data_IF_939766483834
#
_entry.id   IF_939766483834
#
_cell.length_a   1.000
_cell.length_b   1.000
_cell.length_c   1.000
_cell.angle_alpha   90.00
_cell.angle_beta   90.00
_cell.angle_gamma   90.00
#
_symmetry.space_group_name_H-M   'P 1'
#
loop_
_entity.id
_entity.type
_entity.pdbx_description
1 polymer ?
#
# COMPACT_ATOMS: atom_id res chain seq x y z
N UNK A 1 23.99 -9.04 9.58
CA UNK A 1 23.36 -9.38 8.98
C UNK A 1 23.52 -8.75 7.47
N UNK A 2 23.79 -9.52 6.68
CA UNK A 2 23.23 -8.91 5.03
C UNK A 2 22.08 -8.91 4.41
N UNK A 3 21.08 -7.48 4.88
CA UNK A 3 20.01 -7.23 4.51
C UNK A 3 19.83 -7.09 3.29
N UNK A 4 19.40 -7.34 2.15
CA UNK A 4 19.47 -7.16 0.68
C UNK A 4 18.27 -6.61 1.06
N UNK A 5 18.42 -5.41 -0.09
CA UNK A 5 17.25 -4.56 -0.24
C UNK A 5 16.30 -4.64 -1.75
N UNK A 6 15.81 -5.97 -1.66
CA UNK A 6 14.92 -6.34 -2.62
C UNK A 6 13.92 -5.64 -3.13
N UNK A 7 13.12 -4.83 -2.48
CA UNK A 7 12.21 -4.15 -2.97
C UNK A 7 11.98 -2.50 -2.75
N UNK A 8 11.66 -1.76 -3.80
CA UNK A 8 11.31 -0.36 -3.54
C UNK A 8 10.08 -0.39 -3.98
N UNK A 9 9.58 0.48 -2.89
CA UNK A 9 7.76 1.09 -3.26
C UNK A 9 8.39 2.55 -3.62
N UNK A 10 7.88 3.14 -5.09
CA UNK A 10 8.12 4.34 -5.60
C UNK A 10 6.74 5.27 -5.23
N UNK A 11 6.59 6.07 -5.09
CA UNK A 11 5.53 7.12 -5.18
C UNK A 11 5.98 8.21 -6.64
N UNK A 12 6.19 7.97 -7.45
CA UNK A 12 6.17 8.47 -8.50
C UNK A 12 5.93 10.06 -8.40
N UNK A 13 4.65 10.13 -8.25
CA UNK A 13 3.98 11.19 -8.48
C UNK A 13 3.14 11.32 -7.24
N UNK A 14 2.97 12.91 -6.64
CA UNK A 14 1.54 12.84 -5.63
C UNK A 14 0.10 13.57 -6.45
N UNK A 15 0.32 13.68 -7.73
CA UNK A 15 -0.74 14.08 -8.46
C UNK A 15 -2.15 13.58 -8.60
N UNK A 16 -3.34 13.85 -8.24
CA UNK A 16 -4.37 12.14 -8.39
C UNK A 16 -5.45 13.03 -8.62
N UNK A 17 -6.60 12.43 -9.07
CA UNK A 17 -7.61 12.76 -9.76
C UNK A 17 -8.83 12.65 -8.65
N UNK A 18 -8.32 11.80 -7.59
CA UNK A 18 -9.14 11.40 -6.39
C UNK A 18 -8.27 12.28 -5.38
N UNK A 19 -9.48 12.23 -4.16
CA UNK A 19 -9.28 12.99 -2.71
C UNK A 19 -9.85 11.87 -1.92
N UNK A 20 -9.36 11.15 -1.86
CA UNK A 20 -9.58 9.83 -1.22
C UNK A 20 -9.49 10.63 0.97
N UNK A 21 -10.90 10.61 1.34
CA UNK A 21 -10.87 10.82 2.49
C UNK A 21 -10.08 10.26 3.67
N UNK A 22 -9.17 8.84 3.39
CA UNK A 22 -8.06 8.10 4.21
C UNK A 22 -6.97 8.12 3.60
N UNK A 23 -6.61 8.86 2.45
CA UNK A 23 -5.33 9.17 1.90
C UNK A 23 -4.24 9.35 2.81
N UNK A 24 -2.95 8.36 3.18
CA UNK A 24 -1.51 8.68 3.51
C UNK A 24 -0.74 9.78 2.79
N UNK A 25 -0.68 9.79 1.68
CA UNK A 25 0.11 10.23 0.54
C UNK A 25 -0.72 11.62 0.44
N UNK A 26 -2.06 12.42 0.97
CA UNK A 26 -2.46 13.68 0.55
C UNK A 26 -2.64 13.89 -0.79
N UNK A 27 -2.38 12.60 -1.71
CA UNK A 27 -1.76 13.22 -3.02
C UNK A 27 -4.01 13.95 -3.45
N UNK A 28 -3.39 14.71 -4.60
CA UNK A 28 -4.61 15.95 -4.78
C UNK A 28 -4.22 16.39 -6.39
N UNK A 29 -5.24 16.66 -7.19
CA UNK A 29 -5.31 16.96 -8.64
C UNK A 29 -4.20 18.78 -8.48
N UNK A 30 -3.66 19.04 -7.00
CA UNK A 30 -2.69 20.03 -7.27
C UNK A 30 -1.35 19.80 -7.14
N UNK A 31 -0.81 18.09 -7.02
CA UNK A 31 0.23 17.74 -6.59
C UNK A 31 1.00 17.60 -7.49
N UNK A 32 2.54 18.13 -7.62
CA UNK A 32 3.49 18.74 -8.59
C UNK A 32 4.56 18.31 -8.27
N UNK A 33 4.61 16.90 -7.16
CA UNK A 33 6.18 16.44 -7.02
C UNK A 33 5.86 15.16 -7.38
N UNK A 34 6.91 14.79 -7.88
CA UNK A 34 7.50 13.67 -8.84
C UNK A 34 8.72 13.38 -9.09
N UNK A 35 9.05 12.02 -9.46
CA UNK A 35 10.39 11.43 -9.54
C UNK A 35 10.50 11.39 -11.04
N UNK A 36 11.35 12.37 -11.76
CA UNK A 36 11.74 12.22 -12.70
C UNK A 36 12.04 11.09 -13.17
N UNK A 37 11.96 10.34 -14.66
CA UNK A 37 12.88 9.00 -15.18
C UNK A 37 14.46 8.99 -14.98
N UNK A 38 14.98 10.31 -15.06
CA UNK A 38 16.63 10.36 -14.65
C UNK A 38 16.85 9.76 -13.28
N UNK A 39 15.78 10.46 -12.42
CA UNK A 39 16.16 10.02 -11.00
C UNK A 39 15.78 8.59 -10.55
N UNK A 40 15.00 8.03 -11.36
CA UNK A 40 14.25 6.77 -10.82
C UNK A 40 15.47 5.96 -11.53
N UNK A 41 16.15 5.89 -12.83
CA UNK A 41 17.32 5.35 -13.02
C UNK A 41 18.60 5.19 -12.18
N UNK A 42 18.93 6.70 -11.76
CA UNK A 42 19.61 6.78 -10.64
C UNK A 42 20.02 5.83 -9.52
N UNK A 43 18.60 5.78 -8.65
CA UNK A 43 18.21 4.77 -7.66
C UNK A 43 17.93 3.43 -8.11
N UNK A 44 17.57 2.94 -9.33
CA UNK A 44 17.44 1.52 -9.77
C UNK A 44 19.23 1.16 -9.73
N UNK A 45 19.65 2.06 -10.25
CA UNK A 45 21.24 1.59 -10.76
C UNK A 45 22.46 1.49 -9.78
N UNK A 46 21.96 2.29 -8.51
CA UNK A 46 22.44 2.03 -7.07
C UNK A 46 22.27 1.26 -6.30
N UNK A 47 20.79 0.92 -6.54
CA UNK A 47 20.08 -0.66 -5.72
C UNK A 47 20.22 -1.61 -6.54
N UNK A 48 20.52 -1.91 -7.83
CA UNK A 48 20.36 -3.14 -8.50
C UNK A 48 21.39 -4.31 -7.83
N UNK A 49 22.60 -3.69 -7.54
CA UNK A 49 23.83 -4.58 -6.96
C UNK A 49 23.47 -5.00 -5.34
N UNK A 50 23.30 -4.95 -4.92
CA UNK A 50 22.09 -5.04 -3.98
C UNK A 50 20.85 -5.65 -3.57
N UNK A 51 20.56 -6.02 -4.33
CA UNK A 51 20.01 -7.46 -4.81
C UNK A 51 18.45 -7.07 -4.53
N UNK A 52 18.24 -5.95 -5.82
CA UNK A 52 16.45 -5.20 -6.19
C UNK A 52 16.29 -6.53 -7.43
N UNK A 53 14.96 -6.71 -6.88
CA UNK A 53 14.35 -7.67 -7.38
C UNK A 53 12.78 -7.20 -8.22
N UNK A 54 12.09 -5.94 -7.24
CA UNK A 54 10.65 -6.05 -7.33
C UNK A 54 10.65 -4.26 -7.27
N UNK A 55 10.07 -3.74 -7.79
CA UNK A 55 9.69 -2.55 -7.89
C UNK A 55 8.52 -2.03 -8.06
N UNK A 56 7.58 -1.63 -6.98
CA UNK A 56 6.18 -0.92 -6.77
C UNK A 56 5.87 0.13 -7.28
N UNK A 57 5.33 0.36 -7.98
CA UNK A 57 4.49 2.17 -8.54
C UNK A 57 3.70 2.35 -8.06
N UNK A 58 3.29 3.81 -7.55
CA UNK A 58 2.28 3.88 -6.43
C UNK A 58 2.35 5.60 -7.03
N UNK A 59 2.08 5.81 -5.91
CA UNK A 59 1.98 7.99 -5.46
C UNK A 59 0.46 8.58 -5.28
N UNK A 60 0.04 9.16 -6.46
CA UNK A 60 -1.50 9.59 -6.23
C UNK A 60 -2.13 8.45 -7.25
N UNK A 61 -1.71 8.70 -8.78
CA UNK A 61 -2.43 8.14 -9.93
C UNK A 61 -1.04 7.69 -10.81
N UNK A 62 -0.30 6.97 -10.78
CA UNK A 62 1.01 6.97 -11.67
C UNK A 62 0.87 7.31 -12.66
N UNK A 63 -0.62 6.60 -13.72
CA UNK A 63 -0.70 7.07 -14.97
C UNK A 63 -1.10 8.27 -15.35
N UNK A 64 -1.07 9.00 -14.10
CA UNK A 64 -0.83 10.46 -14.70
C UNK A 64 0.38 11.33 -14.81
N UNK A 65 1.32 10.46 -14.59
CA UNK A 65 3.34 10.37 -14.62
C UNK A 65 3.47 11.00 -16.00
N UNK A 66 3.89 12.15 -16.95
CA UNK A 66 4.49 11.97 -17.98
C UNK A 66 5.32 11.36 -18.64
N UNK A 67 5.91 10.89 -17.73
CA UNK A 67 7.10 10.04 -18.06
C UNK A 67 6.55 8.63 -17.68
N UNK A 68 5.47 8.06 -17.62
CA UNK A 68 4.69 6.74 -17.01
C UNK A 68 5.59 5.72 -18.71
N UNK A 69 5.14 5.80 -19.42
CA UNK A 69 5.65 4.75 -20.10
C UNK A 69 7.00 4.45 -20.37
N UNK A 70 8.34 5.82 -19.85
CA UNK A 70 9.43 5.46 -20.21
C UNK A 70 9.69 4.77 -18.86
N UNK A 71 9.40 5.02 -18.01
CA UNK A 71 9.42 4.30 -16.59
C UNK A 71 9.16 3.46 -16.56
N UNK A 72 8.49 2.58 -17.08
CA UNK A 72 7.61 1.11 -17.02
C UNK A 72 8.80 0.61 -18.32
N UNK A 73 9.02 0.73 -18.91
CA UNK A 73 9.90 0.36 -20.05
C UNK A 73 11.25 0.13 -19.80
N UNK A 74 11.71 1.16 -18.89
CA UNK A 74 13.16 1.33 -18.33
C UNK A 74 13.36 0.10 -17.24
N UNK A 75 12.04 -0.32 -15.95
CA UNK A 75 11.78 -0.76 -15.31
C UNK A 75 12.08 -2.69 -15.74
N UNK A 76 10.48 -2.77 -17.21
CA UNK A 76 11.02 -4.15 -17.55
C UNK A 76 11.93 -4.53 -18.23
N UNK A 77 12.53 -3.45 -18.95
CA UNK A 77 14.27 -3.92 -19.48
C UNK A 77 15.29 -4.46 -18.43
N UNK A 78 14.64 -3.37 -17.27
CA UNK A 78 16.05 -4.31 -15.89
C UNK A 78 15.92 -5.88 -15.83
N UNK A 79 14.52 -6.27 -15.83
CA UNK A 79 13.99 -7.63 -15.50
C UNK A 79 13.39 -7.56 -14.06
N UNK A 80 13.11 -6.27 -13.56
CA UNK A 80 12.25 -6.50 -12.17
C UNK A 80 11.00 -6.66 -12.36
N UNK A 81 10.71 -6.96 -11.07
CA UNK A 81 9.36 -7.45 -11.17
C UNK A 81 8.48 -6.23 -10.71
N UNK A 82 7.37 -5.88 -11.80
CA UNK A 82 7.12 -4.57 -11.62
C UNK A 82 5.91 -4.44 -10.90
N UNK A 83 5.10 -3.93 -10.06
CA UNK A 83 3.62 -4.25 -9.98
C UNK A 83 3.04 -2.21 -10.10
N UNK A 84 2.08 -2.09 -10.02
CA UNK A 84 1.38 -0.92 -10.21
C UNK A 84 0.07 -0.50 -9.82
N UNK A 85 0.06 0.04 -8.61
CA UNK A 85 -0.90 0.46 -7.86
C UNK A 85 -2.07 1.93 -8.96
N UNK A 86 -2.69 1.55 -8.86
CA UNK A 86 -3.84 2.55 -9.36
C UNK A 86 -5.31 2.61 -8.66
N UNK A 87 -5.92 3.77 -8.86
CA UNK A 87 -7.78 3.98 -8.75
C UNK A 87 -8.33 3.84 -9.79
N UNK A 88 -7.84 3.45 -10.96
CA UNK A 88 -8.39 2.97 -12.11
C UNK A 88 -9.63 4.29 -12.44
N UNK A 89 -8.92 5.82 -12.26
CA UNK A 89 -9.08 6.99 -13.15
C UNK A 89 -8.29 7.03 -13.50
N UNK A 90 -8.76 7.76 -14.65
CA UNK A 90 -7.37 8.28 -16.06
C UNK A 90 -8.42 10.01 -16.05
N UNK A 91 -7.64 10.84 -16.71
CA UNK A 91 -7.64 11.92 -17.34
C UNK A 91 -7.68 12.41 -19.07
N UNK A 92 -8.67 12.38 -19.40
CA UNK A 92 -8.43 12.36 -21.08
C UNK A 92 -7.79 13.53 -21.50
N UNK A 93 -7.56 13.35 -22.95
CA UNK A 93 -7.34 14.63 -23.43
C UNK A 93 -7.95 15.96 -23.37
N UNK A 94 -9.71 15.79 -23.31
CA UNK A 94 -10.02 16.74 -23.49
C UNK A 94 -10.43 17.33 -21.77
N UNK A 95 -9.32 16.62 -20.82
CA UNK A 95 -9.69 17.21 -19.31
C UNK A 95 -10.50 16.41 -18.50
N UNK A 96 -11.62 15.71 -19.10
CA UNK A 96 -12.45 14.43 -18.35
C UNK A 96 -12.10 13.69 -17.99
N UNK A 97 -12.59 13.38 -16.29
CA UNK A 97 -12.27 12.38 -16.18
C UNK A 97 -12.73 10.62 -17.07
N UNK A 98 -12.54 10.04 -16.92
CA UNK A 98 -11.95 8.44 -17.92
C UNK A 98 -12.17 7.13 -17.30
N UNK A 99 -12.23 6.18 -17.62
CA UNK A 99 -11.32 5.40 -17.40
C UNK A 99 -10.30 5.14 -18.03
N UNK A 100 -8.94 4.44 -17.43
CA UNK A 100 -7.45 4.09 -18.33
C UNK A 100 -8.01 3.70 -19.28
N UNK A 101 -7.16 4.21 -20.38
CA UNK A 101 -7.31 3.50 -22.28
C UNK A 101 -6.89 2.26 -22.32
N UNK A 102 -7.64 1.31 -22.98
CA UNK A 102 -7.65 0.20 -23.23
C UNK A 102 -6.11 -0.02 -24.05
N UNK A 103 -5.46 1.06 -24.84
CA UNK A 103 -4.77 1.14 -25.91
C UNK A 103 -3.57 0.92 -24.26
N UNK A 104 -3.28 1.66 -23.29
CA UNK A 104 -2.12 1.92 -22.49
C UNK A 104 -2.53 0.80 -21.41
N UNK A 105 -3.13 0.33 -20.97
CA UNK A 105 -3.50 -1.48 -20.14
C UNK A 105 -2.55 -2.26 -21.11
N UNK A 106 -3.14 -2.62 -22.64
CA UNK A 106 -2.51 -3.48 -23.50
C UNK A 106 -1.34 -3.23 -23.93
N UNK A 107 -0.67 -1.89 -23.43
CA UNK A 107 0.99 -1.99 -23.64
C UNK A 107 0.98 -2.17 -22.45
N UNK A 108 0.58 -1.80 -21.00
CA UNK A 108 1.03 -2.40 -20.30
C UNK A 108 1.05 -3.82 -19.48
N UNK A 109 0.39 -4.53 -19.97
CA UNK A 109 -0.27 -6.25 -20.39
C UNK A 109 1.12 -6.56 -20.98
N UNK A 110 1.53 -6.08 -22.51
CA UNK A 110 2.87 -6.48 -23.46
C UNK A 110 4.38 -6.46 -22.56
N UNK A 111 4.47 -5.27 -21.68
CA UNK A 111 5.36 -5.25 -20.95
C UNK A 111 5.47 -6.32 -19.76
N UNK A 112 5.10 -7.15 -19.67
CA UNK A 112 5.33 -8.04 -18.93
C UNK A 112 5.08 -7.54 -17.44
N UNK A 113 4.69 -6.51 -17.35
CA UNK A 113 3.73 -5.75 -15.66
C UNK A 113 3.10 -7.43 -14.75
N UNK A 114 4.72 -7.25 -13.79
CA UNK A 114 3.89 -8.50 -12.93
C UNK A 114 2.46 -8.59 -12.26
N UNK A 115 2.27 -7.20 -12.09
CA UNK A 115 0.51 -7.39 -11.40
C UNK A 115 0.17 -5.51 -11.73
N UNK A 116 -1.02 -5.66 -11.49
CA UNK A 116 -1.69 -4.04 -11.46
C UNK A 116 -2.83 -4.19 -10.41
N UNK A 117 -2.44 -3.22 -9.70
CA UNK A 117 -2.96 -3.30 -8.48
C UNK A 117 -4.20 -2.06 -7.94
N UNK A 118 -5.53 -2.16 -8.11
CA UNK A 118 -6.27 -1.53 -8.49
C UNK A 118 -7.12 -1.72 -6.46
N UNK A 119 -7.12 0.27 -6.25
CA UNK A 119 -7.71 0.23 -5.20
C UNK A 119 -9.15 0.47 -5.26
N UNK A 120 -10.02 -0.62 -4.59
CA UNK A 120 -11.37 -0.74 -4.47
C UNK A 120 -12.37 -0.90 -3.11
N UNK A 121 -12.40 0.12 -2.61
CA UNK A 121 -12.77 -0.33 -1.22
C UNK A 121 -14.43 -0.46 -0.95
N UNK A 122 -15.08 -0.55 -2.08
CA UNK A 122 -16.24 -0.70 -1.52
C UNK A 122 -17.10 -1.01 -2.85
N UNK A 123 -18.17 -1.99 -3.54
CA UNK A 123 -18.55 -2.00 -4.31
C UNK A 123 -19.93 -0.87 -4.39
N UNK A 124 -20.16 -0.31 -3.42
CA UNK A 124 -21.34 0.32 -4.22
C UNK A 124 -21.01 2.31 -4.20
N UNK A 125 -21.74 2.37 -5.50
CA UNK A 125 -21.13 3.96 -5.81
C UNK A 125 -21.38 5.11 -5.23
N UNK A 126 -22.20 5.22 -4.08
CA UNK A 126 -22.72 6.36 -3.59
C UNK A 126 -21.06 6.21 -2.28
N UNK A 127 -21.09 5.33 -1.83
CA UNK A 127 -19.66 5.21 -0.64
C UNK A 127 -18.49 5.31 -1.19
N UNK A 128 -18.53 4.57 -2.80
CA UNK A 128 -17.26 5.05 -3.46
C UNK A 128 -17.04 6.87 -3.03
N UNK A 129 -17.70 7.15 -3.87
CA UNK A 129 -17.90 8.56 -3.73
C UNK A 129 -17.40 9.27 -2.65
N UNK A 130 -18.06 8.92 -1.55
CA UNK A 130 -17.45 9.55 0.03
C UNK A 130 -16.59 9.28 0.22
N UNK A 131 -15.99 8.02 -0.42
CA UNK A 131 -14.05 7.39 0.22
C UNK A 131 -13.21 8.49 -0.85
N UNK A 132 -13.97 8.07 -2.12
CA UNK A 132 -12.63 8.94 -3.18
C UNK A 132 -13.10 10.11 -2.99
N UNK A 133 -13.91 11.10 -2.49
CA UNK A 133 -14.39 12.65 -2.67
C UNK A 133 -14.20 13.29 -3.92
N UNK A 134 -14.45 12.40 -4.84
CA UNK A 134 -15.25 12.29 -6.39
C UNK A 134 -16.40 12.25 -6.80
N UNK A 135 -17.18 11.92 -7.18
CA UNK A 135 -18.79 11.79 -7.67
C UNK A 135 -18.66 10.93 -8.98
N UNK A 136 -18.91 9.93 -9.54
CA UNK A 136 -19.30 9.14 -11.03
C UNK A 136 -17.37 8.71 -10.97
N UNK A 137 -16.92 8.73 -10.08
CA UNK A 137 -15.51 8.03 -10.64
C UNK A 137 -15.45 6.34 -10.18
N UNK A 138 -16.67 5.97 -9.48
CA UNK A 138 -16.50 4.43 -9.45
C UNK A 138 -16.60 3.36 -10.41
N UNK A 139 -18.04 3.65 -11.72
CA UNK A 139 -17.72 3.24 -12.27
C UNK A 139 -16.66 3.19 -13.64
N UNK A 140 -15.98 4.38 -13.54
CA UNK A 140 -14.68 4.50 -14.34
C UNK A 140 -13.53 3.53 -14.15
N UNK A 141 -13.50 3.43 -12.82
CA UNK A 141 -12.82 2.65 -12.01
C UNK A 141 -12.80 1.04 -12.43
N UNK A 142 -14.38 0.81 -12.44
CA UNK A 142 -15.21 -0.31 -13.18
C UNK A 142 -14.38 -0.50 -14.17
N UNK A 143 -14.80 0.24 -15.10
CA UNK A 143 -14.46 -0.03 -16.33
C UNK A 143 -13.26 -0.66 -16.45
N UNK A 144 -12.08 0.26 -16.12
CA UNK A 144 -10.50 -0.18 -15.96
C UNK A 144 -10.33 -1.19 -15.37
N UNK A 145 -10.89 -1.76 -14.29
CA UNK A 145 -10.70 -3.43 -13.71
C UNK A 145 -10.94 -4.11 -14.84
N UNK A 146 -12.06 -4.18 -15.49
CA UNK A 146 -13.06 -4.92 -16.79
C UNK A 146 -12.11 -4.93 -17.80
N UNK A 147 -11.50 -3.86 -18.09
CA UNK A 147 -10.56 -3.83 -19.21
C UNK A 147 -9.05 -4.30 -19.41
N UNK A 148 -8.41 -3.88 -18.12
CA UNK A 148 -6.89 -4.53 -17.62
C UNK A 148 -7.33 -6.56 -17.72
N UNK A 149 -8.68 -6.84 -16.73
CA UNK A 149 -8.80 -8.38 -17.13
C UNK A 149 -9.03 -8.81 -18.37
N UNK A 150 -9.36 -8.06 -19.41
CA UNK A 150 -9.79 -8.39 -20.85
C UNK A 150 -8.16 -8.79 -21.44
N UNK A 151 -7.35 -7.18 -21.21
CA UNK A 151 -6.24 -7.42 -21.29
C UNK A 151 -4.99 -8.63 -20.82
N UNK A 152 -5.94 -9.79 -20.15
CA UNK A 152 -5.17 -10.54 -19.20
C UNK A 152 -4.36 -10.45 -18.30
N UNK A 153 -4.31 -9.08 -17.63
CA UNK A 153 -3.66 -8.56 -16.55
C UNK A 153 -3.76 -9.50 -15.30
N UNK A 154 -2.60 -9.62 -14.71
CA UNK A 154 -2.64 -10.35 -13.33
C UNK A 154 -3.07 -8.85 -12.23
N UNK A 155 -4.28 -8.96 -12.27
CA UNK A 155 -5.56 -7.76 -11.04
C UNK A 155 -5.26 -8.27 -9.66
N UNK A 156 -5.19 -7.98 -9.17
CA UNK A 156 -4.77 -7.77 -7.40
C UNK A 156 -5.94 -6.74 -6.95
N UNK A 157 -7.27 -6.67 -5.90
CA UNK A 157 -7.93 -5.61 -5.67
C UNK A 157 -7.05 -5.08 -4.00
N UNK A 158 -7.31 -4.25 -3.83
CA UNK A 158 -7.24 -3.53 -2.20
C UNK A 158 -7.98 -2.76 -1.70
N UNK A 159 -8.24 -3.18 -0.70
CA UNK A 159 -9.12 -2.57 0.45
C UNK A 159 -8.59 -2.30 1.61
N UNK A 160 -9.31 -0.95 2.05
CA UNK A 160 -8.66 -0.33 3.30
C UNK A 160 -9.74 -0.77 3.92
N UNK A 161 -10.35 -1.64 4.82
CA UNK A 161 -11.21 -1.77 6.24
C UNK A 161 -11.48 -0.93 6.95
N UNK A 162 -12.97 0.20 6.65
CA UNK A 162 -12.67 1.25 7.17
C UNK A 162 -14.82 0.92 7.63
N UNK A 163 -14.81 1.98 9.10
CA UNK A 163 -16.27 2.16 9.37
C UNK A 163 -17.50 2.28 8.25
N UNK A 164 -17.23 3.02 6.69
CA UNK A 164 -17.40 3.82 6.03
C UNK A 164 -17.85 3.06 4.90
N UNK A 165 -17.04 1.65 4.80
CA UNK A 165 -16.98 0.76 3.77
C UNK A 165 -17.65 -0.80 5.13
N UNK A 166 -17.35 -0.61 6.04
CA UNK A 166 -17.08 -2.27 6.84
C UNK A 166 -18.60 -3.28 6.16
N UNK A 167 -19.23 -3.26 5.65
CA UNK A 167 -20.66 -3.85 5.64
C UNK A 167 -20.78 -4.17 4.01
N UNK A 168 -19.88 -3.45 3.29
CA UNK A 168 -19.52 -3.44 1.79
C UNK A 168 -18.22 -4.67 1.22
N UNK A 169 -17.75 -5.03 2.36
CA UNK A 169 -16.09 -5.10 1.86
C UNK A 169 -16.82 -6.82 1.08
N UNK A 170 -17.76 -7.47 1.89
CA UNK A 170 -18.17 -9.20 1.12
C UNK A 170 -18.44 -8.50 -0.01
N UNK A 171 -19.12 -7.91 -0.77
CA UNK A 171 -19.89 -7.68 -2.04
C UNK A 171 -18.46 -7.30 -3.16
N UNK A 172 -17.45 -6.66 -2.32
CA UNK A 172 -16.10 -6.69 -3.05
C UNK A 172 -15.73 -8.01 -3.28
N UNK A 173 -15.58 -8.76 -2.48
CA UNK A 173 -14.97 -9.77 -2.17
C UNK A 173 -15.67 -10.73 -3.65
N UNK A 174 -16.98 -10.53 -3.15
CA UNK A 174 -18.45 -11.06 -4.15
C UNK A 174 -17.98 -10.83 -5.82
N UNK A 175 -17.97 -9.41 -6.09
CA UNK A 175 -17.38 -8.67 -6.78
C UNK A 175 -15.61 -9.47 -7.60
N UNK A 176 -15.26 -9.38 -6.84
CA UNK A 176 -13.72 -9.77 -7.07
C UNK A 176 -13.96 -11.51 -7.79
N UNK A 177 -14.54 -12.39 -7.37
CA UNK A 177 -14.89 -13.53 -7.40
C UNK A 177 -15.60 -13.56 -8.51
N UNK A 178 -16.90 -13.17 -8.82
CA UNK A 178 -17.56 -13.20 -10.53
C UNK A 178 -16.58 -12.86 -11.65
N UNK A 179 -15.68 -11.61 -10.98
CA UNK A 179 -14.85 -11.37 -12.31
C UNK A 179 -13.66 -11.73 -12.85
N UNK A 180 -13.70 -13.04 -12.07
CA UNK A 180 -11.81 -14.01 -12.24
C UNK A 180 -10.80 -13.69 -11.68
N UNK A 181 -10.93 -12.48 -10.77
CA UNK A 181 -9.89 -11.78 -9.80
C UNK A 181 -9.58 -12.92 -8.69
N UNK A 182 -8.19 -13.21 -8.81
CA UNK A 182 -7.65 -14.30 -7.97
C UNK A 182 -7.59 -14.01 -6.49
N UNK A 183 -6.94 -12.55 -6.43
CA UNK A 183 -6.46 -11.88 -5.54
C UNK A 183 -6.94 -10.82 -4.75
N UNK A 184 -7.57 -10.44 -3.78
CA UNK A 184 -7.78 -9.93 -3.28
C UNK A 184 -7.07 -9.13 -1.43
N UNK A 185 -6.06 -8.34 -1.64
CA UNK A 185 -5.65 -8.05 -0.32
C UNK A 185 -6.37 -6.93 1.07
N UNK A 186 -6.60 -7.55 1.87
CA UNK A 186 -6.87 -6.35 2.75
C UNK A 186 -6.16 -5.59 3.83
N UNK A 187 -5.60 -4.28 3.63
CA UNK A 187 -4.65 -3.40 3.98
C UNK A 187 -5.20 -2.79 5.20
N UNK A 188 -4.64 -3.00 6.70
CA UNK A 188 -4.88 -1.78 7.51
C UNK A 188 -5.15 -0.53 7.34
N UNK A 189 -5.96 0.05 8.09
CA UNK A 189 -6.06 1.66 7.60
C UNK A 189 -5.03 2.03 9.01
N UNK A 190 -4.43 3.48 7.90
CA UNK A 190 -3.12 4.33 8.47
C UNK A 190 -3.97 5.24 8.95
N UNK A 191 -3.70 5.94 10.21
CA UNK A 191 -4.49 6.78 10.66
C UNK A 191 -3.36 8.51 10.28
N UNK A 192 -3.04 8.28 9.62
CA UNK A 192 -1.93 9.39 8.54
C UNK A 192 -2.49 10.33 7.53
N UNK A 193 -1.87 11.35 6.71
CA UNK A 193 -2.03 12.43 5.81
C UNK A 193 -3.71 12.27 6.40
N UNK A 194 -4.60 12.68 5.22
CA UNK A 194 -5.85 13.02 5.27
C UNK A 194 -6.33 11.82 6.49
N UNK A 195 -5.91 10.45 6.16
CA UNK A 195 -6.56 9.18 7.19
C UNK A 195 -6.73 10.59 8.34
N UNK A 196 -5.26 10.97 8.61
CA UNK A 196 -5.42 10.98 10.46
C UNK A 196 -6.91 12.06 10.57
N UNK A 197 -7.07 13.13 9.81
CA UNK A 197 -8.15 14.16 10.29
C UNK A 197 -9.76 13.06 10.15
N UNK A 198 -9.13 11.99 10.01
CA UNK A 198 -11.13 11.56 9.42
C UNK A 198 -10.57 10.02 10.36
N UNK A 199 -9.75 9.85 11.75
CA UNK A 199 -9.99 8.65 12.02
C UNK A 199 -11.23 8.21 13.21
N UNK A 200 -11.56 8.98 14.02
CA UNK A 200 -13.03 8.64 14.54
C UNK A 200 -13.42 7.70 13.64
N UNK A 201 -13.88 8.58 12.23
CA UNK A 201 -15.13 8.58 11.17
C UNK A 201 -14.76 6.99 10.74
N UNK A 202 -13.34 6.61 10.44
CA UNK A 202 -13.10 5.46 9.45
C UNK A 202 -12.30 4.26 10.13
N UNK A 203 -11.44 4.74 11.84
CA UNK A 203 -10.93 3.30 12.02
C UNK A 203 -11.94 2.40 13.20
N UNK A 204 -11.54 1.57 12.46
CA UNK A 204 -12.53 0.05 12.63
C UNK A 204 -12.39 -0.22 14.48
N UNK A 205 -13.34 -0.59 14.98
CA UNK A 205 -13.16 -0.92 16.31
C UNK A 205 -12.76 -2.18 16.21
N UNK A 206 -12.81 -2.57 17.78
CA UNK A 206 -12.21 -3.67 18.06
C UNK A 206 -13.13 -5.33 17.96
N UNK A 207 -14.88 -4.85 17.65
CA UNK A 207 -15.51 -5.71 17.35
C UNK A 207 -15.56 -6.03 16.18
N UNK A 208 -15.66 -4.62 15.30
CA UNK A 208 -15.53 -4.57 13.26
C UNK A 208 -14.39 -5.70 13.19
N UNK A 209 -13.37 -5.31 13.88
CA UNK A 209 -12.06 -6.05 13.74
C UNK A 209 -12.02 -7.48 13.49
N UNK A 210 -12.78 -7.69 14.92
CA UNK A 210 -13.17 -9.66 14.99
C UNK A 210 -14.25 -10.14 13.52
N UNK A 211 -15.03 -8.95 13.78
CA UNK A 211 -16.05 -9.44 12.67
C UNK A 211 -15.80 -9.42 11.34
N UNK A 212 -14.74 -8.14 11.14
CA UNK A 212 -13.72 -8.84 9.75
C UNK A 212 -12.76 -10.05 9.53
N UNK A 213 -12.24 -10.34 10.69
CA UNK A 213 -11.70 -11.81 10.74
C UNK A 213 -12.29 -13.00 10.28
N UNK A 214 -13.79 -12.82 10.81
CA UNK A 214 -14.73 -14.09 10.96
C UNK A 214 -14.90 -14.14 9.10
N UNK A 215 -15.24 -12.50 8.84
CA UNK A 215 -15.59 -12.50 7.09
C UNK A 215 -15.00 -13.17 6.43
N UNK A 216 -13.47 -12.80 6.50
CA UNK A 216 -12.35 -13.59 6.13
C UNK A 216 -11.98 -14.72 6.01
N UNK A 217 -12.22 -15.44 7.03
CA UNK A 217 -11.61 -16.74 7.66
C UNK A 217 -13.08 -17.83 6.87
N UNK A 218 -14.01 -17.37 6.44
CA UNK A 218 -15.43 -17.94 6.20
C UNK A 218 -15.28 -17.89 4.33
N UNK A 219 -14.75 -16.86 3.86
CA UNK A 219 -14.77 -17.09 2.51
C UNK A 219 -13.51 -17.39 2.40
N UNK A 220 -12.26 -17.69 2.80
CA UNK A 220 -11.16 -18.36 2.68
C UNK A 220 -11.66 -20.31 2.58
N UNK A 221 -12.89 -20.20 3.40
CA UNK A 221 -12.99 -21.81 3.30
C UNK A 221 -13.95 -22.00 2.07
N UNK A 222 -15.14 -20.71 2.02
CA UNK A 222 -15.79 -21.03 0.68
C UNK A 222 -15.31 -21.13 -0.54
N UNK A 223 -14.45 -20.09 -0.61
CA UNK A 223 -13.97 -19.57 -1.98
C UNK A 223 -11.86 -19.48 -1.88
N UNK A 224 -12.07 -20.84 -1.95
CA UNK A 224 -10.49 -21.39 -1.81
C UNK A 224 -9.17 -21.12 -3.15
N UNK A 225 -10.12 -20.47 -4.13
CA UNK A 225 -9.56 -19.72 -5.53
C UNK A 225 -9.44 -18.33 -5.15
N UNK A 226 -10.10 -17.90 -4.28
CA UNK A 226 -9.70 -16.32 -4.07
C UNK A 226 -8.51 -16.15 -3.06
N UNK A 227 -7.27 -15.45 -2.88
CA UNK A 227 -6.37 -15.57 -2.47
C UNK A 227 -6.82 -14.17 -1.53
N UNK A 228 -7.21 -14.54 -0.14
CA UNK A 228 -7.57 -13.16 0.62
C UNK A 228 -6.50 -13.14 1.18
N UNK A 229 -5.98 -11.87 1.72
CA UNK A 229 -4.43 -11.68 2.46
C UNK A 229 -4.68 -10.58 3.10
N UNK A 230 -4.38 -10.99 4.66
CA UNK A 230 -4.09 -10.16 5.53
C UNK A 230 -2.67 -9.84 5.78
N UNK A 231 -2.20 -9.01 5.64
CA UNK A 231 -0.36 -8.52 5.90
C UNK A 231 -0.09 -8.35 7.17
N UNK A 232 1.21 -8.39 7.68
CA UNK A 232 1.78 -7.97 8.74
C UNK A 232 1.26 -6.86 10.04
N UNK A 233 0.70 -5.93 9.48
CA UNK A 233 -0.17 -5.42 10.10
C UNK A 233 -1.35 -6.13 10.63
N UNK A 234 -2.37 -7.05 10.75
CA UNK A 234 -3.03 -7.79 11.30
C UNK A 234 -2.37 -8.83 12.00
N UNK A 235 -1.25 -8.95 12.34
CA UNK A 235 -0.97 -9.92 13.36
C UNK A 235 -1.67 -10.57 14.28
N UNK A 236 -2.45 -9.21 15.05
CA UNK A 236 -2.82 -9.26 16.45
C UNK A 236 -4.50 -9.88 16.17
N UNK A 237 -4.70 -10.11 15.09
CA UNK A 237 -6.14 -10.41 14.58
C UNK A 237 -5.59 -12.10 13.75
N UNK A 238 -4.53 -12.52 13.13
CA UNK A 238 -4.56 -13.69 12.52
C UNK A 238 -3.50 -14.29 13.35
N UNK A 239 -3.22 -13.87 14.50
CA UNK A 239 -2.07 -14.97 15.12
C UNK A 239 -0.91 -15.34 14.56
N UNK A 240 -0.57 -15.38 12.99
CA UNK A 240 0.54 -15.81 12.10
C UNK A 240 1.63 -15.96 11.97
N UNK A 241 1.93 -15.06 13.48
CA UNK A 241 3.76 -15.16 13.57
C UNK A 241 4.58 -14.40 12.47
N UNK A 242 3.98 -13.42 11.48
CA UNK A 242 4.24 -13.10 10.32
C UNK A 242 5.51 -12.13 10.96
N UNK A 243 7.15 -11.50 10.65
CA UNK A 243 7.49 -10.07 10.92
C UNK A 243 7.32 -9.46 9.60
N UNK A 244 7.66 -8.39 10.42
CA UNK A 244 7.65 -7.25 9.47
C UNK A 244 8.65 -7.34 8.29
N UNK A 245 8.63 -6.74 7.05
CA UNK A 245 9.49 -6.43 6.41
C UNK A 245 9.64 -4.47 6.21
N UNK A 246 9.28 -3.94 6.96
CA UNK A 246 9.50 -2.62 6.67
C UNK A 246 11.37 -2.41 7.13
N UNK A 247 12.19 -1.81 6.28
CA UNK A 247 13.47 -1.74 6.63
C UNK A 247 14.34 -3.00 6.69
N UNK A 248 13.65 -4.33 6.73
CA UNK A 248 14.29 -5.79 6.12
C UNK A 248 15.13 -5.90 5.06
N UNK A 249 14.04 -5.46 4.24
CA UNK A 249 13.96 -5.94 2.65
C UNK A 249 13.47 -4.75 1.88
N UNK A 250 12.74 -3.58 2.23
CA UNK A 250 12.20 -3.01 1.71
C UNK A 250 12.48 -1.58 1.68
N UNK A 251 12.23 -0.39 1.02
CA UNK A 251 11.80 1.06 1.35
C UNK A 251 10.54 1.21 0.80
N UNK A 252 10.75 2.49 1.11
CA UNK A 252 9.35 3.75 0.60
C UNK A 252 9.97 4.86 -0.21
N UNK A 253 10.14 5.31 -1.05
CA UNK A 253 10.57 6.73 -1.60
C UNK A 253 9.27 7.25 -2.27
N UNK A 254 9.14 8.81 -1.56
CA UNK A 254 7.94 9.19 -1.76
C UNK A 254 7.95 10.55 -3.09
N UNK A 255 7.27 11.15 -3.82
CA UNK A 255 7.68 11.91 -4.96
C UNK A 255 8.17 12.65 -4.15
N UNK A 256 8.58 13.08 -3.37
CA UNK A 256 9.72 14.14 -2.91
C UNK A 256 10.97 13.58 -2.49
N UNK A 257 11.34 12.64 -2.72
CA UNK A 257 12.25 11.34 -2.43
C UNK A 257 12.54 11.23 -1.17
N UNK A 258 11.49 11.63 -0.19
CA UNK A 258 12.01 11.25 0.77
C UNK A 258 12.10 9.40 1.17
N UNK A 259 12.79 9.09 2.07
CA UNK A 259 12.73 7.72 2.38
C UNK A 259 12.19 6.83 3.70
N UNK A 260 11.59 6.03 3.47
CA UNK A 260 10.35 5.58 4.79
C UNK A 260 10.74 3.79 4.77
N UNK A 261 10.79 3.51 5.64
CA UNK A 261 11.10 1.72 5.88
C UNK A 261 9.63 1.24 5.22
N UNK A 262 8.32 1.96 5.21
CA UNK A 262 7.03 1.57 4.55
C UNK A 262 5.80 2.91 5.05
N UNK A 263 4.71 2.98 4.56
CA UNK A 263 3.78 3.67 4.68
C UNK A 263 3.46 3.90 6.00
N UNK A 264 3.79 2.99 6.70
CA UNK A 264 3.35 3.45 7.73
C UNK A 264 4.20 4.57 8.94
N UNK A 265 4.96 4.58 8.12
CA UNK A 265 5.81 5.79 8.70
C UNK A 265 6.33 7.05 8.02
N UNK A 266 5.41 7.62 7.42
CA UNK A 266 5.52 8.41 6.70
C UNK A 266 5.28 9.92 7.30
N UNK A 267 4.45 9.73 8.07
CA UNK A 267 4.08 11.19 9.10
C UNK A 267 4.89 11.15 10.92
N UNK A 268 5.92 10.69 10.68
CA UNK A 268 6.51 10.50 12.32
C UNK A 268 7.50 12.03 12.48
N UNK A 269 7.39 12.51 13.72
CA UNK A 269 8.09 13.52 14.10
C UNK A 269 9.60 13.65 13.34
N UNK A 270 10.14 14.14 12.97
CA UNK A 270 11.01 14.72 12.77
C UNK A 270 11.40 14.01 10.99
N UNK A 271 12.41 15.17 10.48
CA UNK A 271 13.06 15.07 8.88
C UNK A 271 13.75 14.07 8.30
N UNK A 272 12.70 13.20 7.73
CA UNK A 272 13.66 11.75 7.14
C UNK A 272 14.80 11.83 6.05
N UNK A 273 15.73 11.28 5.47
CA UNK A 273 16.42 11.32 4.53
C UNK A 273 15.82 11.40 3.23
N UNK A 274 16.30 12.16 2.92
CA UNK A 274 15.89 12.39 0.98
C UNK A 274 17.02 11.51 -0.08
N UNK A 275 16.59 11.37 -1.15
CA UNK A 275 17.77 10.82 -1.86
C UNK A 275 18.81 12.27 -2.66
N UNK A 276 17.84 13.12 -2.73
CA UNK A 276 18.75 14.23 -2.83
C UNK A 276 19.73 14.62 -2.21
N UNK A 277 19.72 14.30 -0.87
CA UNK A 277 20.94 14.48 0.14
C UNK A 277 21.52 13.45 0.42
N UNK A 278 21.03 12.54 0.66
CA UNK A 278 21.63 11.47 1.12
C UNK A 278 21.95 9.93 0.13
N UNK A 279 22.87 9.02 -0.27
CA UNK A 279 22.92 8.32 -0.73
C UNK A 279 21.51 6.96 -0.28
N UNK A 280 21.12 6.45 -0.83
CA UNK A 280 20.47 5.19 -0.21
C UNK A 280 20.96 3.99 0.35
N UNK A 281 21.81 3.49 -0.56
CA UNK A 281 22.70 2.63 0.13
C UNK A 281 23.39 3.17 2.14
N UNK A 282 23.68 4.38 1.65
CA UNK A 282 24.08 4.63 3.02
C UNK A 282 22.83 4.83 4.02
N UNK A 283 21.32 5.44 3.40
CA UNK A 283 20.15 5.39 4.64
C UNK A 283 19.83 3.89 4.62
N UNK A 284 20.16 3.14 4.00
CA UNK A 284 19.57 1.46 4.23
C UNK A 284 20.82 0.94 5.27
N UNK A 285 22.16 1.13 5.31
CA UNK A 285 22.75 0.69 6.34
C UNK A 285 22.73 1.46 7.20
N UNK A 286 22.86 2.69 7.03
CA UNK A 286 22.88 3.83 8.40
C UNK A 286 21.87 4.60 9.40
N UNK A 287 20.67 4.28 8.74
CA UNK A 287 19.48 4.96 9.50
C UNK A 287 19.02 4.50 10.60
N UNK A 288 19.70 5.19 11.72
CA UNK A 288 18.89 4.89 13.09
C UNK A 288 17.34 3.74 12.89
N UNK A 289 16.75 4.68 12.37
CA UNK A 289 15.57 4.07 12.88
C UNK A 289 15.19 2.82 11.63
N UNK A 290 16.01 2.11 10.96
CA UNK A 290 16.21 1.16 9.97
C UNK A 290 16.85 0.20 10.79
N UNK A 291 17.86 0.54 11.53
CA UNK A 291 18.74 -0.48 12.42
C UNK A 291 17.79 -0.39 13.73
N UNK A 292 16.69 -0.04 13.99
CA UNK A 292 16.23 0.08 15.41
C UNK A 292 15.01 -1.27 14.83
N UNK A 293 14.34 -1.03 13.74
CA UNK A 293 13.60 -1.42 13.06
C UNK A 293 14.02 -3.28 12.72
N UNK A 294 15.35 -3.45 12.62
CA UNK A 294 15.96 -4.87 12.53
C UNK A 294 16.76 -5.31 13.18
N UNK A 295 16.52 -4.49 14.92
CA UNK A 295 16.78 -5.07 15.91
C UNK A 295 15.93 -5.27 16.79
N UNK A 296 14.54 -4.46 16.42
CA UNK A 296 13.63 -5.07 17.30
C UNK A 296 13.18 -6.56 17.32
N UNK A 297 13.19 -6.64 18.39
CA UNK A 297 12.38 -8.61 19.26
C UNK A 297 11.16 -8.08 19.99
N UNK A 298 10.28 -8.97 19.56
CA UNK A 298 8.80 -8.29 20.25
C UNK A 298 9.24 -8.86 21.95
N UNK A 299 10.25 -9.13 22.35
CA UNK A 299 10.72 -9.27 23.84
C UNK A 299 10.80 -7.94 24.30
N UNK A 300 11.45 -7.20 23.74
CA UNK A 300 11.66 -5.42 24.16
C UNK A 300 10.92 -4.89 23.97
N UNK A 301 9.25 -4.94 23.82
CA UNK A 301 8.18 -4.41 23.63
C UNK A 301 7.42 -4.25 24.81
N UNK A 302 7.74 -3.12 25.62
CA UNK A 302 7.40 -2.75 27.23
C UNK A 302 5.94 -3.91 27.71
N UNK A 303 5.06 -3.88 27.13
CA UNK A 303 3.75 -4.48 26.90
C UNK A 303 3.76 -5.71 26.59
N UNK A 304 4.31 -6.30 25.63
CA UNK A 304 4.32 -7.41 24.84
C UNK A 304 5.40 -8.45 25.87
N UNK A 305 6.62 -8.18 26.27
CA UNK A 305 7.62 -9.05 26.82
C UNK A 305 6.71 -10.29 28.11
N UNK A 306 5.32 -10.00 28.43
CA UNK A 306 4.96 -11.10 29.50
C UNK A 306 3.53 -11.25 28.31
N UNK A 307 3.36 -11.19 27.17
CA UNK A 307 1.88 -11.44 26.40
C UNK A 307 2.65 -13.09 25.91
N UNK A 308 1.50 -13.54 26.32
CA UNK A 308 1.81 -15.19 25.78
C UNK A 308 1.39 -15.20 24.46
N UNK A 309 0.60 -14.27 23.83
CA UNK A 309 0.84 -14.53 22.40
C UNK A 309 1.96 -13.47 21.47
N UNK A 310 2.96 -13.40 22.25
CA UNK A 310 4.09 -13.05 22.19
C UNK A 310 4.42 -12.78 20.34
N UNK A 311 4.77 -14.62 20.78
CA UNK A 311 5.57 -15.41 19.06
C UNK A 311 4.37 -14.84 18.27
N UNK A 312 2.88 -15.21 18.21
CA UNK A 312 1.96 -15.19 17.29
C UNK A 312 2.13 -13.74 16.71
N UNK A 313 1.34 -13.12 17.71
CA UNK A 313 1.19 -11.12 17.59
C UNK A 313 2.34 -10.52 16.82
N UNK A 314 3.40 -10.86 17.26
CA UNK A 314 4.85 -10.37 16.90
C UNK A 314 4.78 -8.73 17.46
N UNK A 315 3.82 -8.70 18.62
CA UNK A 315 3.54 -7.15 18.42
C UNK A 315 2.98 -6.28 17.88
N UNK A 316 2.40 -6.80 16.80
CA UNK A 316 1.40 -6.35 15.95
C UNK A 316 2.28 -5.41 15.02
N UNK A 317 1.88 -4.12 14.52
CA UNK A 317 2.28 -3.49 13.34
C UNK A 317 3.36 -2.28 13.97
N UNK A 318 4.95 -2.19 13.84
CA UNK A 318 5.52 -1.33 14.67
C UNK A 318 5.36 0.13 14.30
N UNK A 319 4.57 0.58 13.10
CA UNK A 319 4.95 1.89 12.42
C UNK A 319 3.57 2.02 12.89
N UNK A 320 2.27 1.31 13.01
CA UNK A 320 1.10 1.59 13.88
C UNK A 320 1.35 2.38 15.50
N UNK A 321 2.60 1.22 16.05
CA UNK A 321 2.68 1.51 17.54
C UNK A 321 3.60 2.96 17.47
N UNK A 322 4.79 2.87 16.71
CA UNK A 322 5.22 4.26 16.59
C UNK A 322 4.79 5.63 16.72
N UNK A 323 3.52 5.20 15.66
CA UNK A 323 2.34 6.43 15.49
C UNK A 323 1.57 6.50 16.67
N UNK A 324 1.14 5.91 17.87
CA UNK A 324 0.23 5.80 18.36
C UNK A 324 0.85 6.27 19.88
N UNK A 325 2.34 5.47 20.18
CA UNK A 325 2.94 6.11 21.05
C UNK A 325 4.50 6.77 21.03
N UNK A 326 4.40 7.17 20.05
CA UNK A 326 5.66 7.97 19.84
C UNK A 326 6.94 7.27 20.20
N UNK A 327 7.16 5.89 19.96
CA UNK A 327 8.40 5.00 20.19
C UNK A 327 8.02 3.51 19.53
N UNK A 328 8.93 2.85 19.11
CA UNK A 328 8.77 1.45 18.36
C UNK A 328 8.81 0.19 19.23
N UNK A 329 8.99 0.34 20.82
CA UNK A 329 9.28 -0.17 22.14
C UNK A 329 8.27 0.06 23.07
N UNK A 330 7.45 1.22 22.81
CA UNK A 330 6.20 1.21 24.16
C UNK A 330 4.96 0.93 23.40
N UNK A 331 4.14 1.01 24.43
CA UNK A 331 2.79 0.61 24.42
C UNK A 331 2.31 -0.37 23.06
N UNK A 332 1.14 -1.09 23.63
CA UNK A 332 0.26 -1.73 22.66
C UNK A 332 0.25 -1.10 20.93
N UNK A 333 -0.06 -2.41 19.99
CA UNK A 333 -0.28 -1.95 18.99
C UNK A 333 -2.01 -1.89 19.04
N UNK A 334 -2.20 -0.37 18.12
CA UNK A 334 -3.53 -0.13 18.77
C UNK A 334 -4.58 -0.87 18.32
N UNK A 335 -4.44 -1.94 17.86
CA UNK A 335 -5.37 -3.12 17.25
C UNK A 335 -5.13 -4.35 18.21
N UNK A 336 -4.46 -4.27 19.33
CA UNK A 336 -4.05 -5.04 20.18
C UNK A 336 -5.13 -5.79 21.42
N UNK A 337 -6.16 -6.82 20.91
CA UNK A 337 -7.56 -7.44 21.71
C UNK A 337 -7.10 -7.30 23.34
N UNK A 338 -5.90 -7.54 23.49
CA UNK A 338 -5.54 -8.03 24.94
C UNK A 338 -5.41 -6.81 26.09
N UNK A 339 -5.22 -6.01 25.67
CA UNK A 339 -5.05 -4.61 26.69
C UNK A 339 -6.42 -3.86 26.62
N UNK A 340 -7.79 -4.85 26.27
CA UNK A 340 -8.99 -4.11 26.91
C UNK A 340 -9.55 -4.76 28.54
#
# INVERSE_FOLDING_TARGET
>A
MNNSLNELFLEIINRCLQKCIHCSSVASCKGNDKLSLSIIRNLIETVLPHGLKRVCISGGEPFLHEEFIPIIDYLTNKHLDVSIYTCGVYCGKDGNLTSIPQELLSYVAKRNVKRLIFSLHTANPQTYSLISGVSGTYDLARKSIESAVRAGMDIELHIVPMKINFFEIEKVLQLAYEEGITKVSLLRFVPQGRGALNTDKLMLDNQENESLRKLIDRWRKLYPKLAIRLGVPYNCLTMKGKKCTAGHNKLLINAKGEIFPCEAFKYLSGTRPSIYERDIIDVWDNDELLYQLRTMNVDCVSVCNHCEYRRLCMGGCPGQRMHINGSLFDGPDPLCLRML
#
